data_IF_698751522073
#
_entry.id   IF_698751522073
#
_cell.length_a   1.000
_cell.length_b   1.000
_cell.length_c   1.000
_cell.angle_alpha   90.00
_cell.angle_beta   90.00
_cell.angle_gamma   90.00
#
_symmetry.space_group_name_H-M   'P 1'
#
loop_
_entity.id
_entity.type
_entity.pdbx_description
1 polymer ?
#
# COMPACT_ATOMS: atom_id res chain seq x y z
N UNK A 1 -44.49 51.41 -58.30
CA UNK A 1 -44.22 50.25 -57.91
C UNK A 1 -43.27 50.33 -56.60
N UNK A 2 -44.00 50.07 -55.08
CA UNK A 2 -43.16 50.10 -54.19
C UNK A 2 -42.20 48.77 -53.99
N UNK A 3 -41.20 48.92 -54.00
CA UNK A 3 -40.41 47.83 -53.40
C UNK A 3 -40.39 47.70 -51.91
N UNK A 4 -40.80 46.14 -51.38
CA UNK A 4 -40.81 45.55 -50.33
C UNK A 4 -39.38 45.16 -49.66
N UNK A 5 -38.95 45.78 -49.12
CA UNK A 5 -37.71 45.06 -48.41
C UNK A 5 -37.65 44.02 -47.18
N UNK A 6 -37.38 42.91 -48.21
CA UNK A 6 -37.11 41.75 -47.25
C UNK A 6 -36.20 41.47 -46.15
N UNK A 7 -36.85 41.31 -44.71
CA UNK A 7 -36.32 41.53 -43.55
C UNK A 7 -36.13 39.75 -43.65
N UNK A 8 -34.58 39.97 -43.37
CA UNK A 8 -33.52 38.25 -42.98
C UNK A 8 -33.65 38.14 -41.41
N UNK A 9 -34.77 38.08 -40.73
CA UNK A 9 -34.41 37.53 -39.47
C UNK A 9 -33.83 36.21 -38.99
N UNK A 10 -33.08 36.66 -39.08
CA UNK A 10 -31.30 35.63 -38.48
C UNK A 10 -32.01 35.31 -37.04
N UNK A 11 -32.33 33.92 -37.31
CA UNK A 11 -32.92 33.34 -36.13
C UNK A 11 -31.54 32.76 -35.35
N UNK A 12 -30.66 33.29 -34.33
CA UNK A 12 -29.85 32.37 -33.85
C UNK A 12 -30.30 31.36 -32.88
N UNK A 13 -30.51 30.30 -33.33
CA UNK A 13 -30.73 29.04 -32.26
C UNK A 13 -29.73 29.01 -30.97
N UNK A 14 -29.64 29.63 -30.22
CA UNK A 14 -29.52 29.17 -28.91
C UNK A 14 -29.11 27.45 -28.57
N UNK A 15 -28.62 27.07 -29.08
CA UNK A 15 -28.47 25.32 -29.18
C UNK A 15 -27.98 25.21 -27.22
N UNK A 16 -28.99 25.36 -26.50
CA UNK A 16 -28.62 24.75 -24.83
C UNK A 16 -28.28 23.42 -24.81
N UNK A 17 -27.04 23.23 -24.91
CA UNK A 17 -26.29 21.99 -23.93
C UNK A 17 -27.17 21.05 -23.40
N UNK A 18 -27.32 19.90 -23.59
CA UNK A 18 -28.47 18.70 -23.60
C UNK A 18 -27.72 18.16 -22.21
N UNK A 19 -28.84 18.01 -21.28
CA UNK A 19 -28.69 17.66 -20.29
C UNK A 19 -27.26 16.34 -19.85
N UNK A 20 -27.44 15.75 -21.24
CA UNK A 20 -25.99 14.91 -21.51
C UNK A 20 -24.83 15.70 -21.56
N UNK A 21 -24.55 16.61 -22.23
CA UNK A 21 -23.39 17.20 -22.69
C UNK A 21 -22.82 18.20 -20.85
N UNK A 22 -23.79 18.68 -20.69
CA UNK A 22 -24.13 18.87 -19.15
C UNK A 22 -22.99 18.05 -17.70
N UNK A 23 -23.71 16.81 -18.20
CA UNK A 23 -23.23 15.84 -17.43
C UNK A 23 -21.79 15.46 -17.41
N UNK A 24 -21.06 15.49 -19.10
CA UNK A 24 -20.13 15.09 -19.32
C UNK A 24 -19.44 15.92 -18.96
N UNK A 25 -19.55 17.26 -18.89
CA UNK A 25 -18.53 18.78 -18.94
C UNK A 25 -18.54 18.36 -17.29
N UNK A 26 -19.69 18.11 -16.66
CA UNK A 26 -19.19 18.40 -15.25
C UNK A 26 -18.56 16.90 -14.42
N UNK A 27 -18.98 15.75 -15.21
CA UNK A 27 -17.87 14.89 -14.68
C UNK A 27 -16.35 14.89 -15.14
N UNK A 28 -16.43 15.38 -16.23
CA UNK A 28 -14.68 15.59 -16.67
C UNK A 28 -14.33 16.85 -15.47
N UNK A 29 -14.75 17.86 -15.20
CA UNK A 29 -14.81 18.94 -13.83
C UNK A 29 -14.26 17.86 -12.30
N UNK A 30 -15.26 17.27 -12.24
CA UNK A 30 -14.99 15.92 -10.92
C UNK A 30 -13.57 15.27 -11.00
N UNK A 31 -13.51 15.20 -12.26
CA UNK A 31 -12.63 14.40 -12.64
C UNK A 31 -11.00 14.78 -12.31
N UNK A 32 -10.92 16.09 -12.75
CA UNK A 32 -10.13 17.08 -12.01
C UNK A 32 -10.19 17.29 -10.67
N UNK A 33 -11.13 17.49 -10.16
CA UNK A 33 -10.56 17.34 -8.58
C UNK A 33 -9.93 16.33 -7.96
N UNK A 34 -10.54 15.53 -8.63
CA UNK A 34 -9.62 14.05 -8.10
C UNK A 34 -8.14 14.13 -7.75
N UNK A 35 -7.88 14.76 -9.72
CA UNK A 35 -6.46 14.72 -9.89
C UNK A 35 -5.74 15.97 -9.37
N UNK A 36 -6.60 17.19 -8.83
CA UNK A 36 -6.25 18.01 -7.88
C UNK A 36 -6.08 17.55 -6.50
N UNK A 37 -6.62 16.74 -6.00
CA UNK A 37 -6.72 16.38 -4.55
C UNK A 37 -5.45 15.48 -4.69
N UNK A 38 -5.07 14.64 -5.68
CA UNK A 38 -3.62 13.19 -5.27
C UNK A 38 -2.55 14.45 -5.80
N UNK A 39 -2.56 15.06 -6.81
CA UNK A 39 -1.35 15.90 -7.00
C UNK A 39 -1.10 16.94 -5.76
N UNK A 40 -2.23 17.31 -4.97
CA UNK A 40 -2.40 18.33 -3.19
C UNK A 40 -1.47 16.95 -2.45
N UNK A 41 -2.31 15.92 -2.37
CA UNK A 41 -1.91 14.62 -1.23
C UNK A 41 -0.27 14.64 -1.39
N UNK A 42 0.04 14.18 -2.54
CA UNK A 42 1.72 13.62 -3.07
C UNK A 42 2.49 14.54 -2.61
N UNK A 43 2.12 15.79 -3.03
CA UNK A 43 2.88 17.26 -2.62
C UNK A 43 3.10 17.90 -1.29
N UNK A 44 1.85 16.85 -0.38
CA UNK A 44 2.30 17.35 0.98
C UNK A 44 1.24 18.74 1.45
N UNK A 45 0.37 19.52 0.38
CA UNK A 45 -0.13 20.85 0.42
C UNK A 45 -1.55 20.43 0.76
N UNK A 46 -1.36 20.71 2.17
CA UNK A 46 -2.67 20.59 3.05
C UNK A 46 -3.90 21.89 2.60
N UNK A 47 -3.11 22.82 2.21
CA UNK A 47 -4.06 23.87 1.87
C UNK A 47 -4.46 23.72 0.66
N UNK A 48 -4.16 22.84 -0.42
CA UNK A 48 -4.73 23.02 -1.87
C UNK A 48 -5.51 21.90 -1.65
N UNK A 49 -5.44 20.98 -0.41
CA UNK A 49 -6.64 20.02 -0.39
C UNK A 49 -7.80 20.62 0.21
N UNK A 50 -7.43 21.47 1.24
CA UNK A 50 -8.57 22.09 1.60
C UNK A 50 -9.57 23.18 0.96
N UNK A 51 -8.70 23.54 0.15
CA UNK A 51 -9.44 24.26 -1.36
C UNK A 51 -10.69 23.61 -1.94
N UNK A 52 -10.32 22.54 -1.84
CA UNK A 52 -11.46 22.04 -2.80
C UNK A 52 -12.65 21.39 -2.13
N UNK A 53 -12.54 21.92 -1.07
CA UNK A 53 -13.74 21.71 -0.13
C UNK A 53 -14.84 23.39 0.03
N UNK A 54 -15.70 23.44 0.13
CA UNK A 54 -16.61 24.57 0.66
C UNK A 54 -16.11 25.28 1.54
N UNK A 55 -16.31 26.41 2.21
CA UNK A 55 -15.87 26.91 3.06
C UNK A 55 -16.11 26.63 4.68
N UNK A 56 -17.68 25.69 4.63
CA UNK A 56 -18.19 25.18 5.60
C UNK A 56 -18.10 23.32 5.23
N UNK A 57 -16.73 23.15 4.07
CA UNK A 57 -17.05 21.46 3.74
C UNK A 57 -16.79 20.92 5.05
N UNK A 58 -17.06 19.45 5.74
CA UNK A 58 -16.93 18.73 6.42
C UNK A 58 -16.94 17.29 5.84
N UNK A 59 -15.34 16.65 6.65
CA UNK A 59 -15.06 15.16 6.82
C UNK A 59 -15.48 14.49 8.23
N UNK A 60 -16.26 13.72 7.85
CA UNK A 60 -16.54 12.74 8.78
C UNK A 60 -15.89 11.68 8.80
N UNK A 61 -14.72 11.48 9.96
CA UNK A 61 -14.00 10.30 9.74
C UNK A 61 -14.44 9.29 10.07
N UNK A 62 -13.95 8.17 10.32
CA UNK A 62 -14.01 6.40 9.97
C UNK A 62 -14.17 6.42 11.74
N UNK A 63 -13.81 7.40 12.58
CA UNK A 63 -13.68 7.19 14.42
C UNK A 63 -15.35 7.89 14.91
N UNK A 64 -15.86 8.86 14.21
CA UNK A 64 -16.90 9.07 14.21
C UNK A 64 -16.89 10.70 14.46
N UNK A 65 -15.51 11.37 14.28
CA UNK A 65 -15.23 12.71 14.14
C UNK A 65 -15.30 13.89 12.88
N UNK A 66 -16.09 14.69 13.64
CA UNK A 66 -16.07 15.53 11.99
C UNK A 66 -15.38 17.03 12.80
N UNK A 67 -14.54 16.90 11.35
CA UNK A 67 -13.43 17.83 10.87
C UNK A 67 -14.71 19.02 9.83
N UNK A 68 -14.48 20.11 10.63
CA UNK A 68 -15.51 21.39 9.34
C UNK A 68 -15.05 22.42 9.38
N UNK A 69 -15.20 22.97 8.56
CA UNK A 69 -14.06 24.44 7.42
C UNK A 69 -13.16 24.17 7.14
N UNK A 70 -13.02 24.77 6.31
CA UNK A 70 -11.46 24.61 5.38
C UNK A 70 -10.04 24.79 6.21
N UNK A 71 -10.17 25.65 6.99
CA UNK A 71 -8.85 25.23 8.35
C UNK A 71 -8.74 24.80 8.70
N UNK A 72 -10.20 23.83 9.78
CA UNK A 72 -10.15 22.28 10.35
C UNK A 72 -9.14 21.44 9.13
N UNK A 73 -9.95 21.38 8.16
CA UNK A 73 -9.47 20.62 7.03
C UNK A 73 -8.08 20.72 6.58
N UNK A 74 -7.44 21.74 6.57
CA UNK A 74 -5.76 21.84 6.82
C UNK A 74 -5.47 21.44 7.54
N UNK A 75 -5.74 21.82 8.84
CA UNK A 75 -5.40 21.50 10.26
C UNK A 75 -4.61 19.66 10.47
N UNK A 76 -6.17 18.92 9.99
CA UNK A 76 -6.37 17.48 9.99
C UNK A 76 -4.93 16.89 8.57
N UNK A 77 -4.98 17.32 7.64
CA UNK A 77 -4.07 17.31 6.69
C UNK A 77 -2.76 17.24 7.05
N UNK A 78 -2.29 18.56 7.54
CA UNK A 78 -0.95 19.05 7.84
C UNK A 78 -0.85 17.86 8.95
N UNK A 79 -1.15 17.25 9.92
CA UNK A 79 -1.15 16.77 11.20
C UNK A 79 -1.06 14.96 10.61
N UNK A 80 -1.49 14.58 9.38
CA UNK A 80 -1.50 13.66 8.54
C UNK A 80 0.18 13.36 7.91
N UNK A 81 0.31 14.59 7.01
CA UNK A 81 1.79 14.50 6.74
C UNK A 81 2.85 15.11 7.44
N UNK A 82 2.52 15.51 8.95
CA UNK A 82 3.36 15.27 9.56
C UNK A 82 4.16 14.02 10.18
N UNK A 83 3.18 13.02 10.84
CA UNK A 83 3.11 11.79 10.61
C UNK A 83 4.36 10.82 9.84
N UNK A 84 3.28 10.95 8.62
CA UNK A 84 4.00 10.23 7.67
C UNK A 84 4.45 11.18 6.10
N UNK A 85 5.77 11.76 5.95
CA UNK A 85 5.81 12.96 5.50
C UNK A 85 6.12 12.24 3.46
N UNK A 86 6.39 10.52 3.73
CA UNK A 86 6.80 9.95 2.59
C UNK A 86 5.51 9.22 1.87
N UNK A 87 4.15 9.07 2.43
CA UNK A 87 2.85 8.40 2.04
C UNK A 87 2.57 8.95 0.95
N UNK A 88 2.06 8.24 -0.01
CA UNK A 88 1.85 8.57 -1.19
C UNK A 88 0.10 7.78 -1.24
N UNK A 89 -0.41 8.69 -1.68
CA UNK A 89 -2.39 8.39 -2.26
C UNK A 89 -2.50 8.04 -3.50
N UNK A 90 -3.49 7.19 -4.35
CA UNK A 90 -3.95 7.04 -5.48
C UNK A 90 -5.67 6.97 -5.00
N UNK A 91 -6.25 7.17 -5.98
CA UNK A 91 -7.35 7.07 -6.06
C UNK A 91 -8.10 6.53 -7.20
N UNK A 92 -9.28 5.34 -6.83
CA UNK A 92 -10.02 4.81 -7.88
C UNK A 92 -11.54 4.98 -7.62
N UNK A 93 -11.38 6.37 -8.45
CA UNK A 93 -12.54 6.39 -8.65
C UNK A 93 -13.91 5.79 -9.04
N UNK A 94 -15.14 5.41 -8.30
CA UNK A 94 -15.98 4.62 -8.42
C UNK A 94 -17.36 4.57 -9.50
N UNK A 95 -18.38 5.29 -8.71
CA UNK A 95 -19.31 5.82 -9.51
C UNK A 95 -19.51 7.35 -8.99
N UNK A 96 -20.24 8.28 -9.83
CA UNK A 96 -20.68 9.61 -9.85
C UNK A 96 -22.22 9.61 -10.43
N UNK A 97 -22.92 9.82 -9.43
CA UNK A 97 -24.24 9.66 -9.64
C UNK A 97 -24.63 11.38 -9.14
N UNK A 98 -25.03 12.20 -9.95
CA UNK A 98 -25.91 13.75 -10.38
C UNK A 98 -27.34 13.36 -9.66
N UNK A 99 -27.50 13.45 -8.56
CA UNK A 99 -28.31 13.36 -7.85
C UNK A 99 -29.71 14.19 -7.89
N UNK A 100 -28.89 15.70 -8.45
CA UNK A 100 -29.85 17.03 -8.53
C UNK A 100 -29.01 18.00 -9.02
N UNK A 101 -30.02 18.97 -9.71
CA UNK A 101 -29.11 20.13 -10.51
C UNK A 101 -28.20 20.78 -10.00
N UNK A 102 -26.77 20.57 -10.18
CA UNK A 102 -25.21 20.83 -9.51
C UNK A 102 -24.99 20.48 -8.10
N UNK A 103 -25.81 18.95 -7.70
CA UNK A 103 -25.03 17.97 -7.09
C UNK A 103 -24.90 17.05 -7.74
N UNK A 104 -23.78 16.26 -6.82
CA UNK A 104 -23.25 14.85 -7.11
C UNK A 104 -22.37 14.02 -5.89
N UNK A 105 -22.83 12.91 -6.13
CA UNK A 105 -22.19 12.14 -5.02
C UNK A 105 -21.42 11.15 -6.23
N UNK A 106 -19.82 11.33 -5.13
CA UNK A 106 -18.60 10.56 -5.56
C UNK A 106 -18.64 8.61 -4.35
N UNK A 107 -18.83 7.79 -4.77
CA UNK A 107 -18.11 6.91 -4.26
C UNK A 107 -17.22 6.35 -5.00
N UNK A 108 -16.11 6.00 -3.79
CA UNK A 108 -14.60 5.65 -4.46
C UNK A 108 -13.60 4.71 -3.39
N UNK A 109 -12.48 4.62 -3.89
CA UNK A 109 -11.61 4.20 -3.00
C UNK A 109 -10.29 4.41 -2.77
N UNK A 110 -9.62 5.46 -1.64
CA UNK A 110 -8.38 5.88 -1.95
C UNK A 110 -7.44 4.65 -1.18
N UNK A 111 -6.06 4.78 -1.87
CA UNK A 111 -5.05 3.96 -1.68
C UNK A 111 -3.95 4.59 -1.26
N UNK A 112 -3.71 4.25 0.21
CA UNK A 112 -2.66 4.85 0.60
C UNK A 112 -0.99 4.08 0.98
N UNK A 113 -0.14 4.08 0.44
CA UNK A 113 1.00 3.94 0.51
C UNK A 113 1.93 3.98 1.57
N UNK A 114 2.28 3.50 2.21
CA UNK A 114 3.28 4.37 3.73
C UNK A 114 4.54 4.43 3.05
N UNK A 115 5.99 4.55 4.08
CA UNK A 115 6.53 4.88 4.33
C UNK A 115 7.64 3.19 3.72
N UNK A 116 7.12 2.24 4.42
CA UNK A 116 7.37 0.57 4.59
C UNK A 116 6.84 0.15 3.20
N UNK A 117 6.03 0.68 2.24
CA UNK A 117 5.08 0.04 1.48
C UNK A 117 4.13 -0.59 1.96
N UNK A 118 3.69 -0.56 2.94
CA UNK A 118 2.38 -1.26 3.34
C UNK A 118 1.14 -0.47 2.61
N UNK A 119 0.40 -1.18 1.68
CA UNK A 119 -0.69 -0.55 0.92
C UNK A 119 -2.24 -0.73 1.82
N UNK A 120 -2.70 0.74 2.44
CA UNK A 120 -4.17 1.20 3.06
C UNK A 120 -5.14 1.02 2.27
N UNK A 121 -6.48 0.53 1.94
CA UNK A 121 -7.63 0.83 0.70
C UNK A 121 -8.87 1.15 1.66
N UNK A 122 -9.32 2.26 1.69
CA UNK A 122 -9.84 3.22 2.40
C UNK A 122 -11.43 2.98 1.26
N UNK A 123 -12.66 2.96 2.03
CA UNK A 123 -13.84 3.33 1.10
C UNK A 123 -14.48 4.82 1.34
N UNK A 124 -14.68 5.55 0.99
CA UNK A 124 -15.25 7.22 0.75
C UNK A 124 -16.89 7.72 0.12
N UNK A 125 -17.21 8.51 0.82
CA UNK A 125 -18.45 9.03 -0.11
C UNK A 125 -18.61 10.40 -0.04
N UNK A 126 -17.81 11.36 -1.60
CA UNK A 126 -17.93 12.77 -1.86
C UNK A 126 -18.95 13.15 -1.92
N UNK A 127 -19.70 14.19 -1.73
CA UNK A 127 -20.77 15.22 -1.83
C UNK A 127 -20.07 16.36 -2.54
N UNK A 128 -20.29 16.51 -3.74
CA UNK A 128 -20.11 17.74 -4.37
C UNK A 128 -20.93 18.57 -4.78
N UNK A 129 -20.86 20.19 -5.15
CA UNK A 129 -21.79 21.32 -5.34
C UNK A 129 -20.93 21.62 -6.46
N UNK A 130 -21.85 22.26 -7.34
CA UNK A 130 -21.37 22.95 -8.67
C UNK A 130 -21.28 24.83 -8.01
N UNK A 131 -20.63 25.44 -8.59
CA UNK A 131 -20.47 26.69 -8.33
C UNK A 131 -20.84 27.74 -9.24
N UNK A 132 -21.53 28.75 -9.15
CA UNK A 132 -21.46 29.36 -10.45
C UNK A 132 -20.73 29.61 -11.31
N UNK A 133 -19.49 30.06 -10.98
CA UNK A 133 -18.34 29.86 -11.93
C UNK A 133 -17.76 28.07 -13.04
N UNK A 134 -18.52 27.57 -12.39
CA UNK A 134 -18.51 26.09 -13.17
C UNK A 134 -17.96 25.32 -12.83
N UNK A 135 -16.87 25.07 -11.57
CA UNK A 135 -16.31 24.55 -10.69
C UNK A 135 -17.35 23.59 -9.57
N UNK A 136 -15.96 22.97 -9.45
CA UNK A 136 -17.22 21.89 -8.64
C UNK A 136 -16.04 21.91 -6.93
N UNK A 137 -17.05 22.09 -5.97
CA UNK A 137 -16.40 22.09 -4.33
C UNK A 137 -17.44 20.87 -3.49
N UNK A 138 -16.60 20.17 -2.78
CA UNK A 138 -16.31 19.08 -1.57
C UNK A 138 -17.24 19.72 -0.72
N UNK A 139 -18.50 19.79 -0.45
CA UNK A 139 -19.33 19.93 0.69
C UNK A 139 -19.10 18.71 1.86
N UNK A 140 -18.88 17.16 1.43
CA UNK A 140 -18.60 16.54 2.50
C UNK A 140 -17.96 15.27 1.94
N UNK A 141 -16.86 14.77 2.66
CA UNK A 141 -16.21 13.59 2.37
C UNK A 141 -16.74 13.10 3.81
N UNK A 142 -16.96 11.58 3.66
CA UNK A 142 -17.09 10.30 4.52
C UNK A 142 -16.22 9.46 4.46
N UNK A 143 -15.64 9.43 5.01
CA UNK A 143 -14.89 7.76 5.16
C UNK A 143 -15.30 6.96 6.04
N UNK A 144 -14.74 5.43 5.26
CA UNK A 144 -15.01 4.02 6.21
C UNK A 144 -13.95 3.55 6.74
N UNK A 145 -14.23 2.90 8.04
CA UNK A 145 -12.70 2.25 8.66
C UNK A 145 -12.08 1.28 8.11
N UNK A 146 -12.82 0.73 7.19
CA UNK A 146 -12.47 -0.70 6.63
C UNK A 146 -11.35 -0.34 5.82
N UNK A 147 -10.44 -1.15 6.21
CA UNK A 147 -9.11 -0.94 4.76
C UNK A 147 -9.82 -2.33 4.21
N UNK A 148 -10.09 -2.03 3.19
CA UNK A 148 -10.25 -3.02 1.52
C UNK A 148 -9.01 -3.66 0.97
N UNK A 149 -7.57 -3.46 1.57
CA UNK A 149 -6.30 -3.96 0.78
C UNK A 149 -6.57 -5.27 1.22
N UNK A 150 -6.94 -6.25 0.24
CA UNK A 150 -6.38 -7.42 0.17
C UNK A 150 -5.04 -8.18 0.70
N UNK A 151 -5.27 -9.29 1.12
CA UNK A 151 -3.79 -9.80 1.68
C UNK A 151 -2.77 -9.82 0.83
N UNK A 152 -3.08 -9.89 -0.63
CA UNK A 152 -1.79 -9.74 -1.48
C UNK A 152 -1.00 -8.16 -1.50
N UNK A 153 -2.38 -7.87 -1.55
CA UNK A 153 -2.42 -5.68 -1.97
C UNK A 153 -0.83 -5.38 -0.63
N UNK A 154 -1.16 -6.38 0.75
CA UNK A 154 -0.41 -6.20 1.76
C UNK A 154 0.90 -6.43 1.37
N UNK A 155 0.82 -7.60 0.97
CA UNK A 155 2.38 -8.44 0.84
C UNK A 155 3.31 -7.86 -0.29
N UNK A 156 2.89 -6.78 -1.20
CA UNK A 156 3.45 -6.07 -2.00
C UNK A 156 4.76 -4.90 -1.29
N UNK A 157 4.57 -5.03 0.02
CA UNK A 157 5.47 -4.20 1.19
C UNK A 157 6.78 -5.37 1.16
N UNK A 158 7.07 -6.54 0.93
CA UNK A 158 7.24 -7.55 0.55
C UNK A 158 8.15 -8.00 -0.52
N UNK A 159 7.78 -7.19 -1.37
CA UNK A 159 8.32 -7.34 -2.89
C UNK A 159 9.22 -7.72 -3.34
N UNK A 160 10.11 -7.06 -2.36
CA UNK A 160 11.65 -6.85 -2.38
C UNK A 160 12.57 -8.24 -1.94
N UNK A 161 11.56 -9.27 -1.26
CA UNK A 161 12.27 -10.75 -1.44
C UNK A 161 11.87 -11.65 -2.02
N UNK A 162 11.46 -11.25 -3.36
CA UNK A 162 11.29 -12.43 -3.86
C UNK A 162 12.07 -12.75 -4.83
N UNK A 163 12.32 -13.92 -5.29
CA UNK A 163 13.75 -14.56 -6.27
C UNK A 163 14.17 -15.11 -5.70
N UNK A 164 15.66 -15.60 -6.09
CA UNK A 164 16.84 -16.95 -5.45
C UNK A 164 17.89 -15.58 -4.49
N UNK A 165 18.33 -16.49 -3.51
CA UNK A 165 19.35 -15.94 -2.48
C UNK A 165 19.84 -16.80 -1.88
N UNK A 166 21.30 -16.61 -1.67
CA UNK A 166 22.67 -17.19 -1.22
C UNK A 166 22.91 -16.56 0.44
N UNK A 167 23.01 -17.54 1.04
CA UNK A 167 23.78 -17.27 2.36
C UNK A 167 24.94 -18.34 2.46
N UNK A 168 26.61 -17.57 2.53
CA UNK A 168 27.68 -17.97 2.67
C UNK A 168 28.26 -17.87 3.88
N UNK A 169 28.64 -18.77 4.67
CA UNK A 169 29.38 -18.89 6.16
C UNK A 169 30.34 -19.74 6.16
N UNK A 170 31.61 -19.77 6.49
CA UNK A 170 32.32 -20.49 6.76
C UNK A 170 32.81 -21.69 6.09
N UNK A 171 32.68 -21.78 4.57
CA UNK A 171 32.14 -22.43 3.55
C UNK A 171 31.15 -23.62 3.90
N UNK A 172 29.48 -23.15 4.62
CA UNK A 172 28.38 -23.30 4.57
C UNK A 172 27.63 -23.02 3.50
N UNK A 173 26.86 -22.98 2.78
CA UNK A 173 26.17 -22.43 1.64
C UNK A 173 24.42 -22.00 2.15
N UNK A 174 23.89 -21.45 2.38
CA UNK A 174 22.30 -22.03 2.11
C UNK A 174 21.49 -21.15 0.76
N UNK A 175 20.83 -21.81 0.21
CA UNK A 175 20.15 -21.32 -0.68
C UNK A 175 18.87 -21.20 -0.55
N UNK A 176 18.09 -19.98 -0.89
CA UNK A 176 16.52 -19.66 -0.33
C UNK A 176 16.27 -18.88 -2.01
N UNK A 177 14.94 -19.67 -1.90
CA UNK A 177 13.85 -19.05 -3.29
C UNK A 177 12.35 -18.91 -2.26
N UNK A 178 12.15 -17.51 -2.50
CA UNK A 178 11.07 -17.02 -2.39
C UNK A 178 9.79 -16.37 -3.70
N UNK A 179 8.78 -17.12 -3.79
CA UNK A 179 7.95 -17.04 -4.85
C UNK A 179 6.97 -16.70 -4.33
N UNK A 180 5.79 -15.69 -4.94
CA UNK A 180 4.58 -15.48 -4.73
C UNK A 180 3.59 -16.65 -4.57
N UNK A 181 2.86 -17.37 -3.42
CA UNK A 181 2.29 -18.11 -3.92
C UNK A 181 1.09 -18.72 -4.67
N UNK A 182 0.58 -19.75 -5.38
CA UNK A 182 -0.66 -20.13 -5.96
C UNK A 182 -1.69 -20.10 -5.35
N UNK A 183 -1.50 -20.58 -3.99
CA UNK A 183 -2.74 -20.97 -3.25
C UNK A 183 -3.31 -19.81 -2.28
N UNK A 184 -2.55 -18.35 -2.88
CA UNK A 184 -3.93 -17.57 -2.02
C UNK A 184 -2.42 -16.35 -1.89
N UNK A 185 -2.68 -15.19 -1.29
CA UNK A 185 -2.33 -14.05 -0.74
C UNK A 185 -0.76 -14.46 0.17
N UNK A 186 0.07 -15.25 0.06
CA UNK A 186 1.43 -15.56 0.58
C UNK A 186 2.22 -15.54 -0.26
N UNK A 187 3.85 -15.34 0.56
CA UNK A 187 4.96 -15.53 -0.12
C UNK A 187 5.74 -16.83 0.52
N UNK A 188 5.88 -17.52 -0.40
CA UNK A 188 6.47 -19.12 0.22
C UNK A 188 7.59 -18.92 0.05
N UNK A 189 8.76 -19.91 0.68
CA UNK A 189 10.04 -19.67 0.79
C UNK A 189 10.52 -21.21 1.17
N UNK A 190 11.44 -21.62 0.20
CA UNK A 190 12.22 -22.86 0.66
C UNK A 190 13.73 -22.75 0.82
N UNK A 191 14.29 -23.47 1.39
CA UNK A 191 15.50 -23.23 1.89
C UNK A 191 16.40 -24.65 1.89
N UNK A 192 17.56 -24.89 1.01
CA UNK A 192 18.75 -25.93 1.22
C UNK A 192 20.01 -25.45 2.32
N UNK A 193 20.00 -25.90 2.98
CA UNK A 193 21.58 -25.35 3.45
C UNK A 193 22.62 -26.84 3.13
N UNK A 194 23.50 -26.09 2.76
CA UNK A 194 24.85 -27.55 2.34
C UNK A 194 25.65 -27.06 3.12
N UNK A 195 26.86 -27.77 4.09
CA UNK A 195 28.06 -27.99 4.78
C UNK A 195 28.72 -29.29 4.52
N UNK A 196 30.11 -28.66 4.16
CA UNK A 196 31.39 -29.75 4.31
C UNK A 196 30.93 -31.00 5.57
N UNK A 197 31.11 -30.32 6.55
CA UNK A 197 30.85 -31.48 8.00
C UNK A 197 29.63 -31.69 8.46
N UNK A 198 28.54 -30.91 7.64
CA UNK A 198 27.21 -31.72 8.38
C UNK A 198 26.28 -32.29 6.90
N UNK A 199 25.19 -32.75 7.55
CA UNK A 199 24.30 -33.20 6.18
C UNK A 199 23.42 -31.88 6.08
N UNK A 200 23.03 -31.94 4.75
CA UNK A 200 22.48 -31.06 3.99
C UNK A 200 20.66 -30.94 4.74
N UNK A 201 20.58 -30.19 4.66
CA UNK A 201 19.55 -29.50 6.09
C UNK A 201 18.47 -29.05 4.59
N UNK A 202 17.05 -28.57 5.12
CA UNK A 202 16.00 -28.00 4.27
C UNK A 202 14.96 -27.48 5.12
N UNK A 203 14.39 -26.44 4.88
CA UNK A 203 13.47 -25.55 5.42
C UNK A 203 12.65 -24.66 4.41
N UNK A 204 11.29 -24.97 5.14
CA UNK A 204 10.33 -24.06 4.49
C UNK A 204 9.97 -22.92 5.25
N UNK A 205 9.24 -21.59 4.40
CA UNK A 205 9.05 -20.29 5.03
C UNK A 205 7.45 -20.11 4.69
N UNK A 206 6.66 -19.45 5.15
CA UNK A 206 5.40 -19.05 4.49
C UNK A 206 5.29 -18.15 5.30
N UNK A 207 4.83 -16.58 4.41
CA UNK A 207 4.52 -15.30 5.40
C UNK A 207 3.15 -14.78 4.30
N UNK A 208 1.90 -14.39 5.23
CA UNK A 208 1.15 -13.96 4.97
C UNK A 208 0.55 -12.55 5.98
N UNK A 209 -0.41 -11.87 5.77
CA UNK A 209 -1.10 -10.85 6.11
C UNK A 209 -2.10 -11.17 7.22
N UNK A 210 -1.94 -11.11 8.53
CA UNK A 210 -3.01 -11.26 9.51
C UNK A 210 -3.59 -9.81 10.15
N UNK A 211 -5.15 -10.33 9.22
CA UNK A 211 -5.91 -8.68 9.27
C UNK A 211 -6.51 -8.72 10.48
N UNK A 212 -6.45 -9.46 11.65
CA UNK A 212 -6.81 -8.85 13.14
C UNK A 212 -5.47 -8.36 13.99
N UNK A 213 -4.50 -8.52 13.44
CA UNK A 213 -3.36 -7.73 14.03
C UNK A 213 -2.71 -6.97 12.92
N UNK A 214 -2.72 -6.49 12.09
CA UNK A 214 -2.64 -5.64 11.10
C UNK A 214 -1.27 -5.61 10.94
N UNK A 215 -0.77 -6.76 11.00
CA UNK A 215 0.76 -7.25 10.55
C UNK A 215 1.30 -8.17 9.86
N UNK A 216 2.43 -8.66 9.34
CA UNK A 216 3.03 -9.66 8.24
C UNK A 216 3.23 -10.34 9.61
N UNK A 217 2.82 -11.72 9.28
CA UNK A 217 3.50 -13.06 10.22
C UNK A 217 4.22 -14.13 9.17
N UNK A 218 4.74 -14.83 10.27
CA UNK A 218 5.10 -15.85 9.01
C UNK A 218 5.16 -17.64 9.82
N UNK A 219 5.35 -18.62 9.11
CA UNK A 219 5.26 -19.85 9.82
C UNK A 219 6.73 -20.29 9.31
N UNK A 220 7.34 -20.78 9.93
CA UNK A 220 8.72 -21.79 8.84
C UNK A 220 9.19 -23.33 9.72
N UNK A 221 9.29 -24.07 9.39
CA UNK A 221 9.44 -25.64 9.34
C UNK A 221 11.06 -26.28 9.14
N UNK A 222 11.53 -26.85 9.96
CA UNK A 222 12.76 -27.49 9.78
C UNK A 222 12.73 -29.01 8.72
N UNK A 223 13.03 -29.47 7.96
CA UNK A 223 13.09 -31.17 7.42
C UNK A 223 13.30 -32.12 8.74
N UNK A 224 13.97 -31.57 9.96
CA UNK A 224 13.83 -32.87 11.19
C UNK A 224 12.74 -32.40 12.11
N UNK A 225 11.55 -31.43 11.99
CA UNK A 225 10.49 -31.18 12.20
C UNK A 225 10.29 -30.23 13.45
N UNK A 226 11.44 -29.39 13.93
CA UNK A 226 11.46 -28.10 14.46
C UNK A 226 10.30 -26.97 13.29
N UNK A 227 9.75 -26.03 13.87
CA UNK A 227 9.04 -24.98 13.56
C UNK A 227 8.97 -23.82 14.43
N UNK A 228 8.31 -22.84 13.58
CA UNK A 228 8.53 -21.33 14.66
C UNK A 228 7.46 -20.55 13.83
N UNK A 229 7.02 -19.33 14.48
CA UNK A 229 5.99 -18.00 13.84
C UNK A 229 7.10 -16.72 14.10
N UNK A 230 6.58 -16.12 12.97
CA UNK A 230 6.74 -14.91 13.28
C UNK A 230 6.23 -13.35 13.42
N UNK A 231 6.21 -12.55 14.11
CA UNK A 231 5.95 -11.46 13.23
C UNK A 231 6.52 -10.32 13.23
N UNK A 232 5.91 -9.30 12.59
CA UNK A 232 6.90 -8.61 11.48
C UNK A 232 6.58 -7.16 11.78
N UNK A 233 6.89 -6.20 12.19
CA UNK A 233 7.06 -4.47 12.31
C UNK A 233 7.71 -4.28 11.43
N UNK A 234 7.21 -3.45 10.85
CA UNK A 234 8.39 -2.42 9.98
C UNK A 234 8.54 -1.90 10.95
N UNK A 235 10.14 -1.11 10.86
CA UNK A 235 10.57 -0.61 11.88
C UNK A 235 11.78 0.51 10.99
N UNK A 236 10.88 1.31 10.26
CA UNK A 236 11.15 2.16 9.09
C UNK A 236 12.86 2.21 8.29
N UNK A 237 12.77 2.74 7.16
CA UNK A 237 13.98 3.07 6.88
C UNK A 237 14.64 1.17 6.03
N UNK A 238 13.28 0.93 5.17
CA UNK A 238 13.32 -0.42 4.29
C UNK A 238 14.13 -1.42 5.88
N UNK A 239 13.86 -1.43 7.07
CA UNK A 239 14.06 -2.46 8.03
C UNK A 239 12.94 -2.96 8.73
N UNK A 240 12.76 -4.20 9.06
CA UNK A 240 11.89 -5.02 9.64
C UNK A 240 12.09 -5.94 11.05
N UNK A 241 11.65 -5.65 12.06
CA UNK A 241 11.66 -6.05 13.43
C UNK A 241 10.97 -7.80 13.08
N UNK A 242 11.26 -8.61 13.53
CA UNK A 242 10.59 -9.97 13.74
C UNK A 242 11.04 -10.85 14.97
N UNK A 243 10.00 -11.13 15.49
CA UNK A 243 9.48 -11.40 17.06
C UNK A 243 9.39 -12.96 16.62
N UNK A 244 10.22 -14.13 16.64
CA UNK A 244 10.29 -15.36 16.63
C UNK A 244 9.67 -16.05 17.86
N UNK A 245 8.99 -16.91 17.89
CA UNK A 245 8.60 -18.20 18.78
C UNK A 245 8.31 -19.15 18.28
N UNK A 246 9.22 -20.56 18.57
CA UNK A 246 8.60 -21.96 17.90
C UNK A 246 9.35 -22.74 19.02
N UNK A 247 9.55 -23.81 18.72
CA UNK A 247 10.04 -25.32 19.01
C UNK A 247 11.10 -25.79 18.00
N UNK A 248 12.15 -26.04 18.50
CA UNK A 248 13.20 -26.93 17.74
C UNK A 248 12.26 -28.78 17.78
N UNK A 249 13.28 -29.17 17.18
CA UNK A 249 13.51 -30.67 16.34
C UNK A 249 12.88 -31.48 17.94
N UNK A 250 14.39 -31.41 18.76
CA UNK A 250 14.23 -31.61 20.00
C UNK A 250 13.13 -31.10 21.10
N UNK A 251 12.33 -30.72 21.34
CA UNK A 251 10.99 -29.87 21.79
C UNK A 251 11.54 -28.98 22.67
N UNK A 252 12.86 -28.56 22.48
CA UNK A 252 12.90 -27.43 23.00
C UNK A 252 12.70 -25.93 22.84
N UNK A 253 11.84 -24.65 23.37
CA UNK A 253 11.59 -23.55 23.42
C UNK A 253 12.30 -22.80 22.91
N UNK A 254 12.02 -22.20 21.40
CA UNK A 254 12.97 -21.29 20.77
C UNK A 254 12.31 -20.14 21.04
N UNK A 255 13.10 -18.79 21.13
CA UNK A 255 12.82 -17.46 20.99
C UNK A 255 13.76 -16.81 20.31
N UNK A 256 13.77 -15.53 19.63
CA UNK A 256 14.74 -14.49 19.42
C UNK A 256 14.05 -13.49 18.43
N UNK A 257 14.83 -12.57 18.35
CA UNK A 257 14.23 -10.80 17.65
C UNK A 257 15.31 -10.93 16.79
N UNK A 258 14.95 -10.62 15.32
CA UNK A 258 15.44 -10.24 14.15
C UNK A 258 14.80 -9.14 13.58
N UNK A 259 16.34 -8.53 13.08
CA UNK A 259 16.16 -6.88 12.44
C UNK A 259 16.75 -7.96 10.96
N UNK A 260 16.00 -7.37 10.23
CA UNK A 260 16.12 -7.25 8.58
C UNK A 260 16.44 -5.89 8.51
N UNK A 261 17.39 -5.70 7.39
CA UNK A 261 17.93 -4.36 6.68
C UNK A 261 18.05 -4.84 5.22
N UNK A 262 17.70 -4.03 5.00
CA UNK A 262 17.21 -4.22 3.08
C UNK A 262 18.24 -3.48 2.40
N UNK A 263 19.17 -4.14 1.46
CA UNK A 263 20.21 -2.56 0.99
C UNK A 263 19.54 -1.77 0.37
N UNK A 264 19.80 -0.45 0.19
CA UNK A 264 19.47 0.45 -1.13
C UNK A 264 19.56 -0.05 -2.22
N UNK A 265 20.54 -1.07 -2.86
CA UNK A 265 20.34 -1.81 -4.19
C UNK A 265 19.01 -2.62 -4.29
N UNK A 266 18.84 -3.22 -3.45
CA UNK A 266 18.00 -4.41 -3.35
C UNK A 266 18.75 -5.75 -3.76
N UNK A 267 19.70 -5.97 -3.86
CA UNK A 267 20.89 -7.27 -4.07
C UNK A 267 21.13 -7.58 -2.99
N UNK A 268 20.72 -7.37 -1.43
CA UNK A 268 21.00 -7.76 -0.47
C UNK A 268 20.48 -7.40 0.53
N UNK A 269 20.40 -8.16 1.74
CA UNK A 269 19.64 -7.85 3.07
C UNK A 269 20.69 -8.63 4.30
N UNK A 270 20.79 -7.89 5.64
CA UNK A 270 21.01 -8.30 6.42
C UNK A 270 20.29 -8.61 7.47
N UNK A 271 20.20 -9.57 8.28
CA UNK A 271 19.92 -10.74 9.35
C UNK A 271 20.24 -10.75 10.70
N UNK A 272 20.24 -9.44 11.49
CA UNK A 272 21.01 -9.56 12.45
C UNK A 272 19.60 -10.21 13.52
N UNK A 273 20.50 -11.66 13.96
CA UNK A 273 19.39 -12.09 15.09
C UNK A 273 20.22 -12.16 16.32
N UNK A 274 19.19 -11.24 17.40
CA UNK A 274 19.18 -11.05 19.03
C UNK A 274 18.70 -11.83 19.66
N UNK A 275 18.92 -11.49 20.95
CA UNK A 275 17.68 -12.61 21.98
C UNK A 275 17.71 -14.04 21.79
N UNK A 276 18.83 -14.62 21.10
CA UNK A 276 18.16 -15.75 20.41
C UNK A 276 18.13 -16.67 21.94
N UNK A 277 17.30 -17.55 22.83
CA UNK A 277 17.34 -18.91 23.41
C UNK A 277 16.43 -19.88 22.96
N UNK A 278 17.41 -21.09 23.40
CA UNK A 278 16.84 -22.15 23.81
C UNK A 278 16.51 -22.92 24.77
N UNK A 279 15.37 -23.08 25.38
CA UNK A 279 15.04 -23.61 26.70
C UNK A 279 15.83 -22.38 27.66
N UNK A 280 15.44 -21.37 27.16
CA UNK A 280 16.24 -20.36 28.26
C UNK A 280 17.25 -19.93 28.52
N UNK A 281 18.80 -20.50 27.54
CA UNK A 281 19.82 -20.21 27.19
C UNK A 281 20.18 -19.22 26.45
N UNK A 282 20.59 -18.33 26.83
CA UNK A 282 21.05 -17.47 25.50
C UNK A 282 22.19 -17.68 24.72
N UNK A 283 22.17 -17.32 23.20
CA UNK A 283 22.85 -17.90 22.18
C UNK A 283 24.04 -15.99 22.10
N UNK A 284 24.95 -16.25 21.10
CA UNK A 284 25.07 -14.90 20.82
C UNK A 284 24.88 -14.37 19.92
N UNK A 285 24.35 -12.87 19.56
CA UNK A 285 24.17 -12.38 18.57
C UNK A 285 24.74 -12.91 17.03
N UNK A 286 24.32 -12.83 16.26
CA UNK A 286 24.55 -13.52 14.73
C UNK A 286 24.26 -12.37 13.60
N UNK A 287 25.00 -11.88 13.02
CA UNK A 287 24.73 -11.52 11.79
C UNK A 287 24.83 -11.83 10.80
N UNK A 288 23.61 -12.13 9.74
CA UNK A 288 23.78 -12.94 8.35
C UNK A 288 23.57 -12.09 7.35
N UNK A 289 24.46 -11.93 6.40
CA UNK A 289 24.06 -10.65 5.03
C UNK A 289 23.70 -12.27 4.21
N UNK A 290 22.61 -11.94 3.43
CA UNK A 290 22.05 -13.06 2.44
C UNK A 290 22.23 -11.38 1.04
N UNK A 291 22.83 -12.70 -0.10
CA UNK A 291 22.93 -12.01 -1.06
C UNK A 291 22.19 -12.46 -2.13
N UNK A 292 21.40 -11.63 -2.99
CA UNK A 292 20.41 -11.97 -4.40
C UNK A 292 21.37 -13.02 -5.31
N UNK A 293 21.26 -14.18 -6.01
CA UNK A 293 21.56 -14.90 -6.75
C UNK A 293 21.06 -14.41 -8.00
N UNK A 294 22.90 -14.62 -9.03
CA UNK A 294 22.19 -14.01 -10.32
C UNK A 294 21.83 -15.34 -11.09
N UNK A 295 20.95 -14.98 -11.45
CA UNK A 295 19.98 -15.99 -12.86
C UNK A 295 20.93 -17.27 -13.09
N UNK A 296 20.69 -18.48 -12.65
CA UNK A 296 21.94 -19.47 -13.55
C UNK A 296 21.80 -19.00 -15.17
N UNK A 297 23.00 -19.41 -15.23
CA UNK A 297 23.64 -18.93 -17.00
C UNK A 297 22.55 -19.55 -17.83
N UNK A 298 21.58 -18.97 -18.92
CA UNK A 298 20.92 -19.44 -20.19
C UNK A 298 22.19 -20.53 -20.17
N UNK A 299 21.95 -21.85 -20.60
CA UNK A 299 22.90 -22.72 -21.24
C UNK A 299 21.96 -22.22 -22.12
N UNK A 300 22.38 -21.56 -23.08
CA UNK A 300 21.93 -21.74 -24.92
C UNK A 300 22.06 -23.02 -25.28
N UNK A 301 21.69 -24.31 -25.26
CA UNK A 301 21.17 -25.22 -25.90
C UNK A 301 21.53 -24.98 -27.18
N UNK A 302 21.64 -24.49 -27.74
CA UNK A 302 21.98 -23.70 -29.22
C UNK A 302 23.43 -24.43 -29.84
N UNK A 303 22.62 -25.01 -30.83
CA UNK A 303 23.77 -25.88 -32.32
C UNK A 303 24.98 -26.88 -31.55
#
# INVERSE_FOLDING_TARGET
MKFIPTLVIAATVLIAPSRADETEEATEKLRQGATRYIEAFNSKDAKAIASLFLPEGEIHTASGEVVSGREAIEAQYQAIFDEDESSQAALEVGDVRFVAPGIAVEDGVVHITRADGELASYSYTALHVAQEDGSWLTARVRDEARDLAGGHAKLQALDWLIGDWLIENEGAKTYISFDWSEDGPFIDARALSESPDALNSRATMRIGWDAAKETFISWSFDIDGGHNTGTWTSAGDNAWLIRVEGVTADGERLQATRKVEVSPNGQSFTWHSQDMAINGELLPDRDIKVVKRPPSPTTDAGE
#
